data_IF_842363715873
#
_entry.id   IF_842363715873
#
_cell.length_a   1.000
_cell.length_b   1.000
_cell.length_c   1.000
_cell.angle_alpha   90.00
_cell.angle_beta   90.00
_cell.angle_gamma   90.00
#
_symmetry.space_group_name_H-M   'P 1'
#
loop_
_entity.id
_entity.type
_entity.pdbx_description
1 polymer ?
#
# COMPACT_ATOMS: atom_id res chain seq x y z
N UNK A 1 3.53 -3.23 4.36
CA UNK A 1 4.48 -3.72 5.10
C UNK A 1 4.35 -5.16 5.33
N UNK A 2 4.39 -5.80 6.44
CA UNK A 2 3.73 -7.37 6.47
C UNK A 2 2.42 -7.24 6.20
N UNK A 3 1.60 -6.55 6.40
CA UNK A 3 0.48 -6.57 6.38
C UNK A 3 0.06 -5.10 5.37
N UNK A 4 -1.45 -4.91 5.42
CA UNK A 4 -1.86 -3.59 4.55
C UNK A 4 -2.71 -2.89 5.64
N UNK A 5 -2.08 -1.81 6.59
CA UNK A 5 -2.50 -0.96 6.96
C UNK A 5 -3.73 -0.15 6.78
N UNK A 6 -4.73 0.24 6.92
CA UNK A 6 -5.63 1.05 6.75
C UNK A 6 -6.25 2.26 7.55
N UNK A 7 -6.31 3.71 7.73
CA UNK A 7 -7.07 4.05 8.81
C UNK A 7 -7.50 5.86 7.86
N UNK A 8 -8.00 6.32 9.10
CA UNK A 8 -8.79 7.84 8.16
C UNK A 8 -8.67 8.60 8.80
N UNK A 9 -8.22 9.76 8.69
CA UNK A 9 -8.34 11.13 9.89
C UNK A 9 -9.43 11.96 9.56
N UNK A 10 -10.42 12.24 10.44
CA UNK A 10 -11.48 12.95 9.92
C UNK A 10 -11.57 14.38 11.07
N UNK A 11 -11.62 15.44 10.53
CA UNK A 11 -11.30 16.80 10.89
C UNK A 11 -13.24 17.29 11.90
N UNK A 12 -13.12 17.01 13.28
CA UNK A 12 -14.27 17.13 14.19
C UNK A 12 -14.66 18.41 14.36
N UNK A 13 -14.41 19.46 13.49
CA UNK A 13 -14.49 20.82 13.69
C UNK A 13 -12.69 21.25 14.65
N UNK A 14 -12.14 20.64 15.34
CA UNK A 14 -11.37 21.69 16.25
C UNK A 14 -9.74 20.52 15.78
N UNK A 15 -9.99 19.54 16.12
CA UNK A 15 -8.67 18.28 15.45
C UNK A 15 -9.11 17.37 14.44
N UNK A 16 -7.92 16.49 13.63
CA UNK A 16 -8.15 15.24 13.22
C UNK A 16 -8.30 14.28 14.22
N UNK A 17 -9.13 13.53 13.62
CA UNK A 17 -9.68 12.16 14.79
C UNK A 17 -8.84 11.24 13.84
N UNK A 18 -8.25 9.61 14.76
CA UNK A 18 -7.98 8.96 13.59
C UNK A 18 -9.63 7.99 13.98
N UNK A 19 -9.66 7.60 13.11
CA UNK A 19 -10.88 6.22 13.34
C UNK A 19 -10.28 4.96 12.53
N UNK A 20 -10.10 3.72 13.27
CA UNK A 20 -9.06 2.26 12.62
C UNK A 20 -10.02 1.74 12.02
N UNK A 21 -9.56 1.00 10.83
CA UNK A 21 -9.99 -0.11 9.89
C UNK A 21 -9.54 -0.94 9.80
N UNK A 22 -9.73 -2.06 9.14
CA UNK A 22 -9.20 -3.37 8.72
C UNK A 22 -9.23 -3.37 7.10
N UNK A 23 -9.30 -2.22 6.67
CA UNK A 23 -9.33 -2.29 5.40
C UNK A 23 -8.80 -2.84 4.00
N UNK A 24 -7.56 -2.73 4.52
CA UNK A 24 -6.36 -4.05 4.02
C UNK A 24 -7.16 -5.25 3.67
N UNK A 25 -8.06 -5.99 5.13
CA UNK A 25 -9.02 -6.99 4.50
C UNK A 25 -10.08 -6.76 3.68
N UNK A 26 -10.12 -5.70 3.04
CA UNK A 26 -11.25 -5.70 2.27
C UNK A 26 -11.46 -6.88 0.83
N UNK A 27 -11.52 -6.82 0.29
CA UNK A 27 -11.44 -8.41 -1.39
C UNK A 27 -10.77 -7.53 -2.51
N UNK A 28 -9.73 -7.81 -2.64
CA UNK A 28 -9.40 -7.75 -3.76
C UNK A 28 -10.34 -7.54 -5.40
N UNK A 29 -10.18 -6.57 -6.16
CA UNK A 29 -10.91 -6.11 -6.99
C UNK A 29 -10.17 -5.48 -8.18
N UNK A 30 -10.01 -6.95 -9.24
CA UNK A 30 -9.32 -6.83 -10.41
C UNK A 30 -9.64 -5.33 -11.36
N UNK A 31 -8.87 -4.95 -12.05
CA UNK A 31 -9.17 -3.58 -12.60
C UNK A 31 -9.50 -4.11 -14.18
N UNK A 32 -8.52 -5.47 -14.90
CA UNK A 32 -8.48 -5.69 -16.27
C UNK A 32 -7.92 -7.45 -15.76
N UNK A 33 -8.00 -7.78 -17.12
CA UNK A 33 -7.74 -9.20 -17.42
C UNK A 33 -6.04 -9.55 -16.90
N UNK A 34 -5.22 -9.09 -16.73
CA UNK A 34 -3.95 -9.54 -16.20
C UNK A 34 -4.45 -9.51 -14.33
N UNK A 35 -5.25 -8.69 -13.80
CA UNK A 35 -4.69 -8.37 -12.86
C UNK A 35 -6.55 -9.95 -12.36
N UNK A 36 -7.28 -10.05 -12.92
CA UNK A 36 -7.93 -11.13 -12.62
C UNK A 36 -7.45 -12.36 -13.09
N UNK A 37 -6.40 -12.65 -14.01
CA UNK A 37 -5.50 -14.12 -13.85
C UNK A 37 -4.74 -13.95 -12.43
N UNK A 38 -4.10 -13.10 -11.77
CA UNK A 38 -3.52 -12.50 -10.71
C UNK A 38 -4.75 -12.87 -9.31
N UNK A 39 -5.68 -12.88 -9.42
CA UNK A 39 -7.11 -13.03 -8.67
C UNK A 39 -7.11 -14.41 -8.47
N UNK A 40 -7.11 -15.23 -9.56
CA UNK A 40 -7.40 -16.60 -10.06
C UNK A 40 -6.39 -17.23 -9.56
N UNK A 41 -5.21 -17.15 -9.95
CA UNK A 41 -4.32 -17.52 -9.44
C UNK A 41 -3.71 -17.66 -8.07
N UNK A 42 -4.01 -16.29 -7.56
CA UNK A 42 -4.15 -16.54 -6.14
C UNK A 42 -5.20 -17.20 -5.09
N UNK A 43 -6.76 -17.33 -5.71
CA UNK A 43 -7.67 -18.43 -5.38
C UNK A 43 -7.74 -19.77 -4.84
N UNK A 44 -6.61 -20.38 -5.81
CA UNK A 44 -6.04 -21.26 -6.26
C UNK A 44 -5.74 -21.64 -4.77
N UNK A 45 -5.03 -20.77 -4.13
CA UNK A 45 -4.11 -20.86 -2.67
C UNK A 45 -5.24 -20.37 -1.72
N UNK A 46 -6.01 -19.42 -1.45
CA UNK A 46 -6.58 -19.04 -0.74
C UNK A 46 -8.05 -19.15 -0.83
N UNK A 47 -9.08 -19.05 0.32
CA UNK A 47 -10.59 -19.37 0.07
C UNK A 47 -10.93 -17.92 -0.12
N UNK A 48 -9.90 -16.86 0.23
CA UNK A 48 -10.70 -15.53 -0.42
C UNK A 48 -9.26 -14.45 -0.15
N UNK A 49 -9.55 -13.56 -1.36
CA UNK A 49 -7.72 -12.54 -2.10
C UNK A 49 -8.43 -11.44 -1.12
N UNK A 50 -8.26 -11.23 -0.30
CA UNK A 50 -7.95 -9.21 0.08
C UNK A 50 -7.16 -8.71 -0.31
N UNK A 51 -7.25 -7.39 -0.33
CA UNK A 51 -5.85 -6.37 -0.83
C UNK A 51 -4.61 -6.36 -0.24
N UNK A 52 -4.85 -6.97 1.14
CA UNK A 52 -3.53 -7.43 1.92
C UNK A 52 -2.63 -8.35 1.34
N UNK A 53 -3.65 -9.36 1.15
CA UNK A 53 -2.69 -10.82 -0.36
C UNK A 53 -1.59 -9.82 -1.32
N UNK A 54 -2.17 -9.22 -1.70
CA UNK A 54 -1.58 -8.65 -3.28
C UNK A 54 -0.13 -7.74 -2.60
N UNK A 55 -0.93 -6.44 -1.58
CA UNK A 55 0.09 -5.64 -1.26
C UNK A 55 0.98 -5.56 0.32
N UNK A 56 1.32 -6.66 0.21
CA UNK A 56 2.57 -6.62 1.38
C UNK A 56 3.32 -7.13 1.01
N UNK A 57 4.44 -7.55 1.74
CA UNK A 57 5.74 -7.83 1.45
C UNK A 57 5.52 -9.61 0.64
N UNK A 58 4.87 -10.40 1.18
CA UNK A 58 4.47 -11.55 1.07
C UNK A 58 3.55 -11.18 -0.48
N UNK A 59 2.74 -10.25 -0.72
CA UNK A 59 1.94 -10.31 -2.13
C UNK A 59 3.01 -9.69 -2.85
N UNK A 60 3.75 -8.76 -2.93
CA UNK A 60 4.45 -8.87 -4.23
C UNK A 60 5.11 -10.10 -4.72
N UNK A 61 5.86 -11.10 -3.39
CA UNK A 61 6.60 -12.28 -3.73
C UNK A 61 5.01 -13.40 -4.46
N UNK A 62 4.05 -12.95 -4.27
CA UNK A 62 3.08 -13.92 -4.79
C UNK A 62 2.54 -13.10 -6.18
N UNK A 63 2.61 -11.94 -6.40
CA UNK A 63 2.99 -11.40 -8.15
C UNK A 63 3.88 -11.91 -8.49
N UNK A 64 4.95 -12.27 -7.66
CA UNK A 64 6.15 -12.66 -9.01
C UNK A 64 5.74 -13.97 -9.23
N UNK A 65 5.38 -14.59 -8.43
CA UNK A 65 5.06 -16.11 -8.71
C UNK A 65 3.89 -16.27 -9.18
N UNK A 66 3.36 -15.55 -9.91
CA UNK A 66 1.82 -15.34 -10.52
C UNK A 66 2.60 -14.98 -12.11
N UNK A 67 3.45 -14.50 -12.22
CA UNK A 67 4.43 -14.17 -13.46
C UNK A 67 5.20 -15.49 -13.75
N UNK A 68 5.99 -16.01 -13.08
CA UNK A 68 6.02 -17.27 -12.92
C UNK A 68 5.96 -18.22 -13.73
N UNK A 69 4.57 -18.67 -12.91
CA UNK A 69 3.49 -19.47 -13.59
C UNK A 69 2.94 -18.73 -15.19
N UNK A 70 3.26 -17.96 -15.50
CA UNK A 70 3.04 -17.29 -16.97
C UNK A 70 3.96 -17.26 -18.05
N UNK A 71 4.84 -18.17 -17.11
CA UNK A 71 6.39 -18.65 -18.00
C UNK A 71 7.10 -17.41 -18.13
N UNK A 72 7.07 -15.88 -17.19
CA UNK A 72 8.21 -15.44 -17.39
C UNK A 72 9.07 -15.78 -16.96
N UNK A 73 10.61 -15.51 -17.10
CA UNK A 73 11.86 -16.10 -17.01
C UNK A 73 12.12 -15.65 -15.92
N UNK A 74 13.40 -16.68 -15.16
CA UNK A 74 14.05 -16.39 -13.93
C UNK A 74 15.57 -16.11 -14.14
N UNK A 75 15.96 -15.26 -13.88
CA UNK A 75 17.74 -15.32 -14.09
C UNK A 75 18.21 -16.07 -13.03
N UNK A 76 19.66 -16.98 -13.31
CA UNK A 76 20.08 -17.53 -12.26
C UNK A 76 20.28 -17.02 -11.24
N UNK A 77 21.23 -16.04 -11.31
CA UNK A 77 21.05 -14.66 -10.21
C UNK A 77 20.03 -14.76 -9.45
N UNK A 78 19.02 -14.07 -9.38
CA UNK A 78 18.28 -14.25 -8.77
C UNK A 78 17.72 -15.44 -8.58
N UNK A 79 17.38 -16.48 -9.08
CA UNK A 79 16.91 -17.72 -8.18
C UNK A 79 17.97 -17.92 -7.37
N UNK A 80 19.42 -17.87 -7.10
CA UNK A 80 20.49 -18.11 -6.21
C UNK A 80 20.47 -17.11 -5.27
N UNK A 81 19.64 -15.84 -4.89
CA UNK A 81 19.77 -15.32 -3.99
C UNK A 81 17.92 -15.85 -3.35
N UNK A 82 16.88 -16.20 -4.33
CA UNK A 82 15.97 -16.30 -3.69
C UNK A 82 16.06 -17.84 -2.56
N UNK A 83 16.84 -18.69 -2.85
CA UNK A 83 17.06 -19.92 -2.34
C UNK A 83 17.72 -19.41 -1.00
N UNK A 84 18.53 -18.20 -0.50
CA UNK A 84 19.37 -17.99 1.07
C UNK A 84 18.91 -16.69 1.43
N UNK A 85 18.02 -15.71 1.20
CA UNK A 85 17.30 -14.33 1.22
C UNK A 85 15.89 -13.96 1.00
N UNK A 86 15.66 -13.36 1.71
CA UNK A 86 13.57 -13.21 2.01
C UNK A 86 13.82 -12.61 0.51
N UNK A 87 12.85 -13.75 0.14
CA UNK A 87 12.55 -13.75 -1.17
C UNK A 87 11.59 -12.41 -1.96
N UNK A 88 10.61 -11.64 -1.16
CA UNK A 88 10.37 -10.15 -1.30
C UNK A 88 10.92 -9.40 -1.27
N UNK A 89 12.46 -9.36 -0.46
CA UNK A 89 13.37 -7.80 -0.60
C UNK A 89 14.08 -8.49 -2.17
N UNK A 90 14.56 -9.72 -2.07
CA UNK A 90 15.05 -10.06 -3.41
C UNK A 90 14.56 -9.30 -4.65
N UNK A 91 13.41 -9.88 -4.46
CA UNK A 91 12.19 -9.20 -5.90
C UNK A 91 12.19 -8.17 -6.12
N UNK A 92 11.29 -7.18 -4.75
CA UNK A 92 11.75 -5.49 -4.41
C UNK A 92 13.25 -5.43 -5.48
N UNK A 93 14.00 -5.13 -4.55
CA UNK A 93 15.34 -4.89 -4.86
C UNK A 93 15.92 -4.97 -6.33
N UNK A 94 15.61 -6.07 -7.30
CA UNK A 94 16.22 -6.43 -8.42
C UNK A 94 15.12 -5.89 -9.16
N UNK A 95 14.01 -6.16 -9.31
CA UNK A 95 12.82 -5.09 -9.54
C UNK A 95 13.41 -3.28 -9.73
N UNK A 96 13.50 -2.89 -8.10
CA UNK A 96 13.26 -1.08 -8.62
C UNK A 96 15.04 -0.79 -9.00
N UNK A 97 15.83 -2.04 -9.31
CA UNK A 97 17.26 -1.69 -10.11
C UNK A 97 17.39 -1.70 -11.73
N UNK A 98 16.17 -2.47 -12.06
CA UNK A 98 15.86 -3.22 -13.35
C UNK A 98 16.75 -4.72 -13.99
N UNK A 99 17.17 -5.30 -12.98
CA UNK A 99 18.25 -6.17 -12.88
C UNK A 99 17.84 -7.63 -13.95
N UNK A 100 16.08 -7.59 -13.26
CA UNK A 100 15.33 -8.90 -13.42
C UNK A 100 13.92 -8.11 -14.08
N UNK A 101 13.84 -8.22 -15.55
CA UNK A 101 12.38 -8.24 -15.66
C UNK A 101 11.25 -8.63 -15.55
N UNK A 102 11.25 -9.93 -14.62
CA UNK A 102 10.10 -10.66 -13.91
C UNK A 102 10.09 -10.04 -12.80
N UNK A 103 10.80 -9.02 -12.39
CA UNK A 103 11.05 -8.65 -10.53
C UNK A 103 10.61 -7.21 -11.26
N UNK A 104 11.14 -6.72 -12.24
CA UNK A 104 10.58 -5.45 -12.83
C UNK A 104 9.12 -5.70 -13.10
N UNK A 105 8.74 -6.53 -13.44
CA UNK A 105 7.26 -6.12 -14.07
C UNK A 105 6.40 -6.86 -12.31
N UNK A 106 7.00 -7.52 -11.53
CA UNK A 106 6.53 -7.75 -10.72
C UNK A 106 5.95 -7.01 -9.46
N UNK A 107 7.54 -5.53 -9.47
CA UNK A 107 7.01 -4.26 -9.13
C UNK A 107 6.24 -3.38 -9.35
N UNK A 108 6.37 -3.31 -10.83
CA UNK A 108 5.66 -2.23 -11.33
C UNK A 108 3.98 -2.66 -11.15
N UNK A 109 3.38 -3.89 -11.20
CA UNK A 109 1.78 -4.09 -10.78
C UNK A 109 1.89 -3.99 -10.17
N UNK A 110 2.36 -4.83 -8.63
CA UNK A 110 2.46 -4.23 -7.22
C UNK A 110 2.35 -2.49 -7.47
N UNK A 111 3.08 -1.75 -7.74
CA UNK A 111 2.96 0.13 -7.36
C UNK A 111 1.61 0.23 -8.00
N UNK A 112 1.26 -0.43 -9.28
CA UNK A 112 0.01 -0.22 -10.19
C UNK A 112 -0.99 -0.59 -9.43
N UNK A 113 -1.00 -1.81 -8.56
CA UNK A 113 -2.11 -1.86 -7.90
C UNK A 113 -2.34 -1.23 -6.46
N UNK A 114 -0.86 -0.59 -5.74
CA UNK A 114 -1.49 -0.16 -4.56
C UNK A 114 -1.65 1.51 -5.00
N UNK A 115 -0.84 2.14 -6.30
CA UNK A 115 -2.12 3.01 -6.51
C UNK A 115 -3.81 2.82 -6.73
N UNK A 116 -3.59 1.70 -6.93
CA UNK A 116 -5.49 1.47 -7.47
C UNK A 116 -5.97 1.61 -5.97
N UNK A 117 -5.51 0.49 -4.88
CA UNK A 117 -5.92 0.29 -3.85
C UNK A 117 -6.33 1.67 -3.04
N UNK A 118 -4.96 2.93 -3.16
CA UNK A 118 -5.28 3.90 -2.83
C UNK A 118 -6.31 4.69 -2.86
N UNK A 119 -6.22 4.64 -4.38
CA UNK A 119 -7.49 5.72 -4.77
C UNK A 119 -8.88 5.34 -4.49
N UNK A 120 -8.91 4.11 -4.24
CA UNK A 120 -10.10 3.39 -4.07
C UNK A 120 -10.86 4.11 -2.39
N UNK A 121 -9.21 3.64 -1.67
CA UNK A 121 -9.71 4.29 -0.27
C UNK A 121 -9.98 5.85 0.03
N UNK A 122 -9.21 6.63 -0.58
CA UNK A 122 -10.04 7.77 -1.32
C UNK A 122 -11.05 8.51 -1.44
N UNK A 123 -11.84 7.10 -2.40
CA UNK A 123 -13.09 8.01 -2.90
C UNK A 123 -14.12 7.01 -1.69
N UNK A 124 -13.80 5.72 -0.83
CA UNK A 124 -14.71 5.21 -0.43
C UNK A 124 -15.21 6.31 0.75
N UNK A 125 -13.40 7.03 1.16
CA UNK A 125 -13.44 8.12 2.26
C UNK A 125 -13.48 9.24 2.28
N UNK A 126 -13.84 9.60 1.05
CA UNK A 126 -13.85 11.30 0.43
C UNK A 126 -12.65 11.87 1.01
N UNK A 127 -11.49 11.67 1.22
CA UNK A 127 -10.29 11.91 1.17
C UNK A 127 -9.74 13.38 0.83
N UNK A 128 -10.12 13.68 0.73
CA UNK A 128 -9.80 15.41 -0.10
C UNK A 128 -8.76 16.08 -0.07
N UNK A 129 -8.64 15.65 1.67
CA UNK A 129 -7.55 16.20 2.09
C UNK A 129 -6.24 15.77 1.79
N UNK A 130 -6.06 14.47 1.82
CA UNK A 130 -5.31 14.15 0.68
C UNK A 130 -5.02 12.30 1.60
N UNK A 131 -4.14 11.59 0.69
CA UNK A 131 -3.89 10.59 1.17
C UNK A 131 -2.43 10.30 1.46
N UNK A 132 -2.12 9.47 2.64
CA UNK A 132 -0.49 9.06 3.10
C UNK A 132 0.04 7.88 2.90
N UNK A 133 1.10 7.90 2.17
CA UNK A 133 1.27 6.07 1.72
C UNK A 133 2.40 6.15 2.81
N UNK A 134 2.71 5.02 3.93
CA UNK A 134 3.50 4.77 4.50
C UNK A 134 4.48 3.20 5.22
N UNK A 135 5.25 3.06 5.46
CA UNK A 135 5.11 1.50 5.71
C UNK A 135 6.39 1.01 4.96
N UNK A 136 7.16 0.43 5.34
CA UNK A 136 8.99 0.01 4.97
C UNK A 136 8.70 -0.54 3.79
N UNK A 137 7.58 -0.87 2.84
CA UNK A 137 7.52 -1.58 1.69
C UNK A 137 7.64 -0.04 0.40
N UNK A 138 6.34 0.85 0.76
CA UNK A 138 6.89 2.01 -0.19
C UNK A 138 8.13 2.97 -0.03
N UNK A 139 8.98 2.41 1.23
CA UNK A 139 10.26 3.42 1.06
C UNK A 139 11.38 2.61 0.21
N UNK A 140 11.08 1.27 0.17
CA UNK A 140 12.20 0.77 -0.79
C UNK A 140 11.82 0.95 -1.78
N UNK A 141 10.58 0.85 -2.46
CA UNK A 141 10.29 0.81 -4.00
C UNK A 141 10.11 2.26 -4.29
N UNK A 142 10.16 3.50 -3.52
CA UNK A 142 10.38 4.64 -3.59
C UNK A 142 10.25 5.08 -5.29
N UNK A 143 11.77 4.94 -5.91
CA UNK A 143 11.79 4.96 -7.38
C UNK A 143 10.87 4.52 -8.29
N UNK A 144 10.02 3.23 -8.15
CA UNK A 144 9.11 2.48 -8.98
C UNK A 144 7.53 3.39 -8.72
N UNK A 145 7.60 3.62 -7.03
CA UNK A 145 6.65 4.60 -7.05
C UNK A 145 6.26 5.88 -7.54
N UNK A 146 7.23 6.45 -7.48
CA UNK A 146 7.54 8.21 -8.16
C UNK A 146 7.83 8.14 -9.87
N UNK A 147 7.56 6.65 -10.32
CA UNK A 147 7.85 6.55 -11.89
C UNK A 147 6.35 7.07 -12.62
N UNK A 148 4.98 7.15 -11.83
CA UNK A 148 4.08 7.27 -12.62
C UNK A 148 2.74 6.51 -12.35
N UNK A 149 3.20 5.27 -12.59
CA UNK A 149 2.37 4.41 -12.12
C UNK A 149 1.43 4.13 -10.90
N UNK A 150 2.01 4.41 -10.10
CA UNK A 150 1.16 4.89 -8.57
C UNK A 150 0.45 5.63 -9.00
N UNK A 151 0.38 6.74 -9.74
CA UNK A 151 -0.35 7.93 -9.48
C UNK A 151 -1.68 7.98 -10.76
N UNK A 152 -1.11 7.34 -11.63
CA UNK A 152 -1.75 6.79 -13.10
C UNK A 152 -2.71 5.86 -12.50
N UNK A 153 -2.40 4.47 -11.68
CA UNK A 153 -3.75 4.07 -11.31
C UNK A 153 -4.76 4.70 -10.31
N UNK A 154 -4.07 5.31 -9.65
CA UNK A 154 -4.48 5.79 -8.42
C UNK A 154 -5.83 6.96 -8.72
N UNK A 155 -5.36 7.63 -10.20
CA UNK A 155 -6.63 8.46 -10.45
C UNK A 155 -7.54 7.76 -11.54
N UNK A 156 -7.40 6.32 -11.65
CA UNK A 156 -8.02 5.79 -12.64
C UNK A 156 -9.21 5.46 -12.11
N UNK A 157 -10.25 6.46 -11.52
CA UNK A 157 -11.71 6.16 -11.12
C UNK A 157 -12.73 6.70 -12.07
N UNK A 158 -12.81 6.34 -13.63
CA UNK A 158 -13.58 6.95 -13.91
C UNK A 158 -14.41 8.47 -14.33
N UNK A 159 -15.70 8.48 -13.80
CA UNK A 159 -16.34 9.85 -13.73
C UNK A 159 -15.54 10.60 -12.72
N UNK A 160 -14.50 10.34 -12.28
CA UNK A 160 -14.43 10.66 -10.73
C UNK A 160 -12.76 11.01 -11.33
N UNK A 161 -12.11 10.74 -12.00
CA UNK A 161 -10.82 11.33 -12.33
C UNK A 161 -10.70 12.45 -12.06
N UNK A 162 -11.34 13.09 -12.24
CA UNK A 162 -11.38 15.25 -12.42
C UNK A 162 -10.82 15.60 -10.67
N UNK A 163 -12.07 14.84 -9.93
CA UNK A 163 -11.66 14.78 -8.35
C UNK A 163 -10.24 14.26 -7.62
N UNK A 164 -9.64 12.63 -8.16
CA UNK A 164 -8.42 11.97 -7.70
C UNK A 164 -7.43 12.90 -8.11
N UNK A 165 -7.40 13.65 -9.16
CA UNK A 165 -6.30 14.37 -9.96
C UNK A 165 -5.86 15.53 -8.79
N UNK A 166 -6.83 15.93 -7.98
CA UNK A 166 -6.91 17.04 -6.79
C UNK A 166 -6.56 16.87 -5.95
N UNK A 167 -6.60 15.29 -5.55
CA UNK A 167 -6.43 14.69 -3.98
C UNK A 167 -4.96 14.38 -4.01
N UNK A 168 -4.39 15.43 -2.91
CA UNK A 168 -3.26 14.87 -2.73
C UNK A 168 -2.89 13.58 -2.01
N UNK A 169 -1.65 12.69 -3.05
CA UNK A 169 -0.98 12.27 -2.89
C UNK A 169 0.58 12.13 -1.71
N UNK A 170 0.76 11.98 -0.46
CA UNK A 170 2.01 11.83 0.12
C UNK A 170 2.89 10.48 0.65
N UNK A 171 4.02 10.45 0.59
CA UNK A 171 4.70 9.18 0.92
C UNK A 171 5.24 9.54 2.61
N UNK A 172 4.86 9.17 3.76
CA UNK A 172 5.62 9.09 4.54
C UNK A 172 7.04 8.77 4.68
N UNK A 173 7.77 9.50 5.19
CA UNK A 173 9.47 9.17 5.09
C UNK A 173 10.00 9.29 6.13
N UNK A 174 9.42 9.58 7.42
CA UNK A 174 9.56 9.67 8.72
C UNK A 174 9.33 8.06 9.42
N UNK A 175 10.60 7.63 9.67
CA UNK A 175 10.35 6.17 10.36
C UNK A 175 9.70 6.18 12.07
N UNK A 176 9.55 7.65 12.35
CA UNK A 176 9.27 7.37 13.98
C UNK A 176 7.47 7.93 13.84
N UNK A 177 7.01 8.24 12.37
CA UNK A 177 5.81 8.65 11.96
C UNK A 177 5.02 8.28 13.12
N UNK A 178 4.77 6.43 13.20
CA UNK A 178 3.70 5.57 13.79
C UNK A 178 4.02 6.27 15.69
N UNK A 179 5.51 6.53 16.18
CA UNK A 179 5.63 6.92 17.93
C UNK A 179 5.21 8.11 17.80
N UNK A 180 5.46 9.44 16.86
CA UNK A 180 4.67 10.38 16.86
C UNK A 180 2.82 10.56 17.28
N UNK A 181 2.77 9.94 16.62
CA UNK A 181 0.87 9.79 16.43
C UNK A 181 0.58 9.35 17.63
N UNK A 182 0.76 8.02 18.78
CA UNK A 182 0.97 7.23 19.78
C UNK A 182 1.43 8.33 21.02
N UNK A 183 2.30 9.03 20.31
CA UNK A 183 2.90 9.95 21.63
C UNK A 183 1.58 11.31 21.77
N UNK A 184 1.40 11.38 20.97
CA UNK A 184 0.13 12.69 20.30
C UNK A 184 -0.73 12.10 21.41
N UNK A 185 -1.26 11.42 20.94
CA UNK A 185 -2.50 10.10 21.38
C UNK A 185 -2.31 10.32 23.40
N UNK A 186 -1.34 9.99 23.70
CA UNK A 186 -0.82 9.71 25.10
C UNK A 186 -0.95 11.30 25.91
N UNK A 187 -0.28 12.29 25.11
CA UNK A 187 -0.58 13.49 25.43
C UNK A 187 -1.58 14.09 25.42
N UNK A 188 -2.71 13.99 24.13
CA UNK A 188 -4.02 14.68 24.74
C UNK A 188 -4.58 13.95 25.91
N UNK A 189 -5.06 13.04 26.22
CA UNK A 189 -5.49 11.70 26.79
C UNK A 189 -4.81 12.50 28.16
N UNK A 190 -3.68 12.38 28.63
CA UNK A 190 -2.94 13.27 29.67
C UNK A 190 -3.41 14.18 29.88
N UNK A 191 -3.57 15.34 28.88
CA UNK A 191 -4.45 16.89 29.04
C UNK A 191 -5.77 16.65 29.18
N UNK A 192 -6.68 16.07 28.67
CA UNK A 192 -8.12 15.46 28.63
C UNK A 192 -8.48 15.18 30.71
N UNK A 193 -7.66 14.35 31.48
CA UNK A 193 -7.59 14.11 32.15
C UNK A 193 -7.10 14.73 33.70
N UNK A 194 -6.54 16.20 33.02
CA UNK A 194 -6.45 16.80 34.68
C UNK A 194 -7.71 17.96 34.63
N UNK A 195 -7.81 17.93 36.10
CA UNK A 195 -8.62 18.76 37.20
C UNK A 195 -9.09 19.93 36.46
N UNK A 196 -10.40 19.91 35.63
CA UNK A 196 -10.72 21.34 35.48
C UNK A 196 -10.28 22.55 36.63
N UNK A 197 -9.78 23.67 36.22
CA UNK A 197 -9.46 24.89 37.63
C UNK A 197 -11.24 25.26 37.83
N UNK A 198 -11.37 24.91 39.42
CA UNK A 198 -12.61 24.81 40.00
C UNK A 198 -12.59 26.50 39.80
N UNK A 199 -13.38 28.08 39.47
CA UNK A 199 -13.85 28.88 39.07
C UNK A 199 -14.17 28.80 40.72
N UNK A 200 -13.47 29.94 40.84
CA UNK A 200 -14.26 31.04 42.52
C UNK A 200 -15.10 31.92 42.02
#
# INVERSE_FOLDING_TARGET
>A
GTGLGQAVLFWDGARYRPAATEGGHAAFAPRDERESRLLRFLLERYPRVSWERVLSGRGLFHIFEFLRSEGAPLLPEVEKRLASEDPSAVVGEAGVRGACPTCEDAVDLFVSLYGAQAGNLALTTMALGGVYVGGGIVTKLLPKVKSGLFMEAFRNAGRFEGLMRQTPVRVILNPKASLLGAAEVALDLALDTAPKPVSS
#
